data_IF_832600230803
#
_entry.id   IF_832600230803
#
_cell.length_a   1.000
_cell.length_b   1.000
_cell.length_c   1.000
_cell.angle_alpha   90.00
_cell.angle_beta   90.00
_cell.angle_gamma   90.00
#
_symmetry.space_group_name_H-M   'P 1'
#
loop_
_entity.id
_entity.type
_entity.pdbx_description
1 polymer ?
#
# COMPACT_ATOMS: atom_id res chain seq x y z
N UNK A 1 31.01 -21.29 6.72
CA UNK A 1 31.54 -20.75 5.06
C UNK A 1 30.29 -20.83 4.79
N UNK A 2 29.91 -18.73 3.93
CA UNK A 2 30.51 -18.10 3.38
C UNK A 2 30.08 -16.87 4.02
N UNK A 3 30.44 -15.97 4.74
CA UNK A 3 30.02 -14.59 5.23
C UNK A 3 29.81 -14.07 3.40
N UNK A 4 28.68 -13.63 2.78
CA UNK A 4 28.46 -12.84 2.25
C UNK A 4 28.64 -11.66 2.05
N UNK A 5 29.00 -10.59 1.30
CA UNK A 5 29.52 -8.89 1.89
C UNK A 5 28.43 -8.21 2.34
N UNK A 6 28.23 -7.89 3.68
CA UNK A 6 27.29 -7.05 3.63
C UNK A 6 27.10 -5.47 3.14
N UNK A 7 28.24 -5.43 2.75
CA UNK A 7 27.93 -4.02 2.01
C UNK A 7 27.47 -4.28 0.60
N UNK A 8 27.67 -5.24 -0.13
CA UNK A 8 26.46 -5.27 -1.46
C UNK A 8 25.20 -5.95 -0.84
N UNK A 9 25.05 -6.06 0.35
CA UNK A 9 23.17 -6.03 0.59
C UNK A 9 23.10 -4.72 1.19
N UNK A 10 23.85 -3.48 1.69
CA UNK A 10 23.25 -2.65 1.56
C UNK A 10 23.23 -1.58 0.41
N UNK A 11 23.85 -2.06 -0.43
CA UNK A 11 24.16 -1.06 -2.25
C UNK A 11 22.43 -1.75 -2.85
N UNK A 12 21.80 -3.06 -2.46
CA UNK A 12 21.06 -3.92 -2.57
C UNK A 12 19.40 -3.15 -1.74
N UNK A 13 20.27 -3.05 -0.46
CA UNK A 13 18.82 -2.33 0.38
C UNK A 13 18.50 -0.98 0.30
N UNK A 14 19.37 -0.04 -0.26
CA UNK A 14 19.20 1.28 -0.84
C UNK A 14 17.95 1.22 -1.73
N UNK A 15 18.08 0.01 -2.22
CA UNK A 15 17.23 -0.12 -3.76
C UNK A 15 15.88 -0.99 -3.24
N UNK A 16 15.60 -1.45 -2.25
CA UNK A 16 14.64 -1.68 -1.58
C UNK A 16 14.10 -2.05 -0.45
N UNK A 17 14.47 -0.99 0.43
CA UNK A 17 14.19 -0.66 1.32
C UNK A 17 13.59 0.53 1.32
N UNK A 18 12.30 0.94 0.40
CA UNK A 18 11.30 0.61 0.80
C UNK A 18 10.72 -1.30 0.73
N UNK A 19 10.67 -1.67 1.99
CA UNK A 19 10.61 -3.38 1.57
C UNK A 19 11.68 -3.95 3.05
N UNK A 20 11.27 -4.95 3.56
CA UNK A 20 11.55 -4.91 4.87
C UNK A 20 12.41 -5.98 5.31
N UNK A 21 13.28 -5.92 6.07
CA UNK A 21 13.86 -6.91 7.10
C UNK A 21 14.45 -7.04 8.93
N UNK A 22 14.04 -7.63 9.85
CA UNK A 22 13.08 -8.36 10.61
C UNK A 22 13.74 -8.34 12.29
N UNK A 23 13.03 -8.65 13.09
CA UNK A 23 13.36 -9.61 14.49
C UNK A 23 12.35 -10.21 15.73
N UNK A 24 12.59 -11.32 15.93
CA UNK A 24 12.05 -12.02 16.93
C UNK A 24 12.17 -12.16 18.48
N UNK A 25 11.21 -12.05 19.39
CA UNK A 25 11.75 -12.71 20.69
C UNK A 25 10.21 -12.94 21.27
N UNK A 26 10.32 -14.08 22.22
CA UNK A 26 9.41 -14.59 23.29
C UNK A 26 8.74 -14.17 24.50
N UNK A 27 7.38 -14.53 25.21
CA UNK A 27 7.38 -14.84 26.53
C UNK A 27 6.04 -14.91 28.01
N UNK A 28 5.44 -15.96 27.79
CA UNK A 28 4.30 -16.31 29.02
C UNK A 28 3.61 -15.50 29.94
N UNK A 29 2.20 -15.44 29.55
CA UNK A 29 1.15 -16.44 30.75
C UNK A 29 0.24 -15.82 31.54
N UNK A 30 -0.47 -15.98 31.50
CA UNK A 30 -1.94 -16.49 32.70
C UNK A 30 -2.66 -15.05 33.12
N UNK A 31 -3.87 -15.59 33.00
CA UNK A 31 -5.48 -15.67 34.09
C UNK A 31 -6.25 -14.53 34.13
N UNK A 32 -7.47 -14.71 34.44
CA UNK A 32 -9.00 -14.61 34.15
C UNK A 32 -9.24 -13.30 35.86
N UNK A 33 -9.87 -12.50 35.75
CA UNK A 33 -11.19 -12.65 36.33
C UNK A 33 -12.13 -11.16 36.15
N UNK A 34 -13.49 -11.06 35.82
CA UNK A 34 -14.52 -11.11 36.69
C UNK A 34 -15.22 -9.43 36.40
N UNK A 35 -16.38 -8.99 35.99
CA UNK A 35 -17.04 -8.19 35.64
C UNK A 35 -17.79 -7.54 36.68
N UNK A 36 -17.42 -5.73 36.81
CA UNK A 36 -18.52 -4.96 37.72
C UNK A 36 -19.03 -3.76 36.74
N UNK A 37 -20.19 -2.81 37.09
CA UNK A 37 -20.82 -1.99 36.27
C UNK A 37 -20.15 -0.94 36.20
N UNK A 38 -18.76 -0.60 36.77
CA UNK A 38 -18.29 1.32 37.18
C UNK A 38 -17.34 1.28 35.83
N UNK A 39 -17.91 0.30 34.86
CA UNK A 39 -16.88 0.52 33.20
C UNK A 39 -17.45 1.56 32.65
N UNK A 40 -18.30 1.94 32.46
CA UNK A 40 -18.50 2.82 31.37
C UNK A 40 -18.25 4.49 31.37
N UNK A 41 -17.90 4.77 32.91
CA UNK A 41 -17.15 6.05 32.90
C UNK A 41 -15.59 6.00 32.64
N UNK A 42 -15.07 5.12 33.08
CA UNK A 42 -13.67 4.29 33.36
C UNK A 42 -13.39 4.30 31.82
N UNK A 43 -14.12 3.35 30.47
CA UNK A 43 -13.96 3.46 29.11
C UNK A 43 -13.98 4.53 28.48
N UNK A 44 -14.78 5.38 28.71
CA UNK A 44 -14.78 6.45 27.72
C UNK A 44 -13.80 7.58 28.65
N UNK A 45 -13.37 7.86 29.64
CA UNK A 45 -12.26 8.45 29.86
C UNK A 45 -11.00 7.88 29.66
N UNK A 46 -10.56 6.62 29.65
CA UNK A 46 -9.51 5.64 29.02
C UNK A 46 -9.59 5.78 27.62
N UNK A 47 -10.47 5.67 27.10
CA UNK A 47 -10.48 6.00 25.27
C UNK A 47 -10.32 7.70 25.31
N UNK A 48 -10.77 8.44 26.19
CA UNK A 48 -10.41 10.25 25.79
C UNK A 48 -8.64 10.29 26.01
N UNK A 49 -8.32 9.76 27.16
CA UNK A 49 -6.97 10.03 27.73
C UNK A 49 -6.03 9.34 26.29
N UNK A 50 -6.36 7.82 25.96
CA UNK A 50 -5.74 7.49 24.49
C UNK A 50 -5.91 7.86 23.71
N UNK A 51 -6.99 8.81 22.88
CA UNK A 51 -7.12 9.68 21.98
C UNK A 51 -6.34 10.81 21.92
N UNK A 52 -6.31 11.75 22.68
CA UNK A 52 -5.29 12.29 23.18
C UNK A 52 -3.88 12.28 23.04
N UNK A 53 -3.71 11.01 23.56
CA UNK A 53 -2.38 10.85 23.73
C UNK A 53 -1.73 10.18 21.93
N UNK A 54 -3.24 9.59 21.31
CA UNK A 54 -2.46 9.12 19.35
C UNK A 54 -2.47 10.24 19.10
N UNK A 55 -3.36 12.16 19.15
CA UNK A 55 -3.17 13.05 18.87
C UNK A 55 -1.88 13.65 18.96
N UNK A 56 -1.01 13.27 19.73
CA UNK A 56 0.30 13.75 19.99
C UNK A 56 1.69 13.39 19.46
N UNK A 57 1.81 11.71 19.20
CA UNK A 57 2.62 11.14 18.51
C UNK A 57 1.78 9.79 18.15
N UNK A 58 2.49 9.56 16.69
CA UNK A 58 2.73 8.33 16.41
C UNK A 58 2.84 7.49 17.17
N UNK A 59 2.59 6.25 17.43
CA UNK A 59 3.65 4.99 17.86
C UNK A 59 4.89 5.06 17.29
N UNK A 60 6.36 5.12 18.13
CA UNK A 60 7.66 5.04 17.14
C UNK A 60 8.25 3.47 16.83
N UNK A 61 7.08 2.87 17.77
CA UNK A 61 7.11 1.01 18.26
C UNK A 61 6.59 0.08 17.82
N UNK A 62 5.74 -0.09 16.80
CA UNK A 62 4.67 -0.80 15.97
C UNK A 62 5.40 -1.62 15.41
N UNK A 63 4.94 -3.14 16.06
CA UNK A 63 5.42 -4.33 15.18
C UNK A 63 4.24 -5.01 14.31
N UNK A 64 4.62 -5.82 13.48
CA UNK A 64 3.10 -5.72 12.72
C UNK A 64 2.90 -7.15 13.18
N UNK A 65 1.29 -6.99 13.41
CA UNK A 65 0.94 -8.39 14.05
C UNK A 65 0.19 -9.36 13.45
N UNK A 66 1.29 -10.55 13.22
CA UNK A 66 1.23 -11.32 11.86
C UNK A 66 0.46 -12.52 12.72
N UNK A 67 -0.45 -12.41 13.64
CA UNK A 67 -0.76 -13.92 14.52
C UNK A 67 -2.08 -14.34 14.25
N UNK A 68 -2.79 -13.28 13.26
CA UNK A 68 -4.21 -14.28 12.75
C UNK A 68 -4.24 -13.47 11.30
N UNK A 69 -5.24 -13.51 10.21
CA UNK A 69 -5.18 -13.61 8.83
C UNK A 69 -6.35 -12.51 8.78
N UNK A 70 -6.57 -11.18 8.56
CA UNK A 70 -6.76 -10.27 8.34
C UNK A 70 -7.84 -10.21 7.09
N UNK A 71 -8.24 -9.74 6.48
CA UNK A 71 -9.38 -9.52 5.42
C UNK A 71 -9.61 -7.69 4.96
N UNK A 72 -9.11 -7.58 3.73
CA UNK A 72 -9.60 -6.03 3.45
C UNK A 72 -9.65 -6.00 2.17
N UNK A 73 -10.74 -5.19 1.82
CA UNK A 73 -11.19 -4.70 0.34
C UNK A 73 -9.87 -3.44 0.27
N UNK A 74 -9.71 -3.73 -0.84
CA UNK A 74 -8.60 -2.82 -1.69
C UNK A 74 -9.03 -2.33 -3.25
N UNK A 75 -8.98 -1.00 -3.08
CA UNK A 75 -9.39 -0.52 -4.50
C UNK A 75 -8.56 0.49 -4.81
N UNK A 76 -8.31 0.32 -6.08
CA UNK A 76 -7.31 1.39 -6.46
C UNK A 76 -8.54 2.07 -7.64
N UNK A 77 -8.36 3.64 -8.45
CA UNK A 77 -8.93 4.00 -9.27
C UNK A 77 -8.25 4.69 -10.14
N UNK A 78 -7.95 4.26 -11.26
CA UNK A 78 -6.91 4.81 -12.09
C UNK A 78 -7.48 5.69 -13.08
N UNK A 79 -7.43 6.90 -13.28
CA UNK A 79 -8.03 7.77 -14.07
C UNK A 79 -6.69 7.91 -15.25
N UNK A 80 -7.10 8.13 -16.75
CA UNK A 80 -6.41 8.23 -17.86
C UNK A 80 -6.98 9.21 -18.36
N UNK A 81 -5.97 10.54 -18.79
CA UNK A 81 -6.24 11.88 -18.99
C UNK A 81 -5.45 12.35 -20.30
N UNK A 82 -6.23 13.07 -21.23
CA UNK A 82 -5.64 13.80 -22.28
C UNK A 82 -4.63 14.77 -21.58
N UNK A 83 -3.62 15.15 -22.78
CA UNK A 83 -3.16 16.19 -21.91
C UNK A 83 -3.63 17.32 -21.74
N UNK A 84 -4.78 17.85 -22.08
CA UNK A 84 -5.60 18.54 -21.58
C UNK A 84 -6.38 18.65 -20.18
N UNK A 85 -6.33 17.22 -19.32
CA UNK A 85 -6.76 16.71 -18.01
C UNK A 85 -8.34 16.51 -18.42
N UNK A 86 -8.61 16.13 -20.28
CA UNK A 86 -9.95 15.61 -20.41
C UNK A 86 -9.98 14.24 -19.75
N UNK A 87 -10.97 13.53 -18.82
CA UNK A 87 -11.02 12.15 -18.75
C UNK A 87 -11.24 11.08 -20.43
N UNK A 88 -10.31 10.50 -20.57
CA UNK A 88 -10.33 9.53 -21.74
C UNK A 88 -11.27 8.70 -21.05
N UNK A 89 -10.50 7.44 -19.96
CA UNK A 89 -11.26 6.68 -19.42
C UNK A 89 -11.25 6.85 -17.83
N UNK A 90 -11.97 5.82 -17.05
CA UNK A 90 -11.24 5.87 -15.77
C UNK A 90 -11.63 4.08 -15.54
N UNK A 91 -10.96 3.94 -14.41
CA UNK A 91 -10.75 2.39 -14.07
C UNK A 91 -11.12 2.03 -12.57
N UNK A 92 -11.73 1.19 -11.94
CA UNK A 92 -11.09 0.75 -10.76
C UNK A 92 -10.60 -0.63 -10.99
N UNK A 93 -9.49 -0.89 -10.12
CA UNK A 93 -9.05 -2.77 -9.69
C UNK A 93 -9.68 -2.52 -8.32
N UNK A 94 -10.19 -3.81 -8.00
CA UNK A 94 -10.63 -4.16 -6.34
C UNK A 94 -10.20 -5.57 -6.18
N UNK A 95 -9.98 -5.64 -5.25
CA UNK A 95 -9.65 -7.02 -4.16
C UNK A 95 -10.05 -7.15 -3.10
N UNK A 96 -10.39 -8.43 -2.74
CA UNK A 96 -10.10 -8.86 -1.04
C UNK A 96 -9.13 -9.34 -1.17
N UNK A 97 -7.94 -8.74 0.08
CA UNK A 97 -6.71 -8.70 0.07
C UNK A 97 -6.39 -9.86 2.06
N UNK A 98 -6.00 -10.71 1.83
CA UNK A 98 -5.77 -11.36 3.26
C UNK A 98 -4.39 -11.25 3.00
N UNK A 99 -3.76 -10.78 4.56
CA UNK A 99 -2.85 -10.97 5.42
C UNK A 99 -2.66 -10.94 7.02
N UNK A 100 -1.75 -11.64 7.97
CA UNK A 100 -1.06 -12.25 7.30
C UNK A 100 -0.88 -13.89 6.41
N UNK A 101 -0.66 -14.68 5.71
CA UNK A 101 -0.54 -16.01 5.57
C UNK A 101 0.50 -16.83 6.03
N UNK A 102 1.03 -18.03 6.20
CA UNK A 102 2.20 -18.97 6.49
C UNK A 102 3.14 -18.02 5.69
N UNK A 103 4.31 -17.95 6.40
CA UNK A 103 5.67 -17.94 5.76
C UNK A 103 6.08 -15.82 5.03
N UNK A 104 4.86 -15.45 6.23
CA UNK A 104 4.85 -13.60 5.43
C UNK A 104 3.81 -13.29 4.51
N UNK A 105 3.31 -14.59 3.78
CA UNK A 105 2.30 -14.38 2.51
C UNK A 105 0.92 -13.30 2.47
N UNK A 106 0.87 -13.19 1.17
CA UNK A 106 -0.45 -12.47 1.32
C UNK A 106 -1.40 -13.07 0.39
N UNK A 107 -2.72 -12.81 -0.10
CA UNK A 107 -3.32 -13.38 -1.25
C UNK A 107 -4.16 -13.05 -1.61
N UNK A 108 -4.83 -12.67 -2.51
CA UNK A 108 -5.78 -11.95 -3.34
C UNK A 108 -7.03 -13.14 -4.27
N UNK A 109 -8.23 -12.60 -3.39
CA UNK A 109 -9.44 -12.92 -3.82
C UNK A 109 -10.67 -11.88 -4.23
N UNK A 110 -11.51 -12.40 -4.95
CA UNK A 110 -12.37 -11.50 -5.97
C UNK A 110 -12.07 -10.30 -6.49
N UNK A 111 -10.94 -10.13 -7.19
CA UNK A 111 -10.34 -9.11 -7.91
C UNK A 111 -11.36 -8.79 -9.33
N UNK A 112 -11.61 -7.91 -9.18
CA UNK A 112 -12.39 -6.84 -10.36
C UNK A 112 -12.17 -5.51 -10.93
N UNK A 113 -12.05 -5.67 -12.28
CA UNK A 113 -12.15 -4.60 -12.52
C UNK A 113 -12.96 -3.60 -13.34
N UNK A 114 -13.08 -2.95 -13.41
CA UNK A 114 -14.39 -1.76 -13.17
C UNK A 114 -13.83 -0.63 -14.62
N UNK A 115 -14.61 -0.07 -15.58
CA UNK A 115 -14.60 1.06 -16.33
C UNK A 115 -15.68 2.19 -16.21
N UNK A 116 -14.90 2.92 -16.17
CA UNK A 116 -16.27 4.18 -16.74
C UNK A 116 -15.67 5.60 -17.55
N UNK A 117 -16.12 6.14 -17.78
CA UNK A 117 -15.84 7.15 -18.59
C UNK A 117 -15.73 8.81 -18.16
N UNK A 118 -16.74 9.31 -17.18
CA UNK A 118 -16.92 10.54 -16.82
C UNK A 118 -15.89 10.70 -15.27
N UNK A 119 -15.17 11.53 -14.32
CA UNK A 119 -15.27 11.93 -13.47
C UNK A 119 -16.07 11.40 -12.78
N UNK A 120 -17.35 11.71 -12.75
CA UNK A 120 -18.33 11.28 -11.40
C UNK A 120 -19.15 10.00 -11.80
N UNK A 121 -18.86 9.29 -12.91
CA UNK A 121 -19.36 7.99 -12.92
C UNK A 121 -19.60 7.18 -12.14
N UNK A 122 -20.47 6.51 -11.97
CA UNK A 122 -20.42 5.29 -11.39
C UNK A 122 -19.99 4.25 -11.37
N UNK A 123 -19.28 3.73 -10.97
CA UNK A 123 -18.54 2.45 -11.61
C UNK A 123 -19.65 1.35 -11.66
N UNK A 124 -19.40 0.26 -12.84
CA UNK A 124 -20.10 -0.75 -12.75
C UNK A 124 -19.37 -1.65 -11.83
N UNK A 125 -20.42 -3.27 -11.54
CA UNK A 125 -19.43 -4.04 -10.48
C UNK A 125 -18.11 -4.55 -10.97
N UNK A 126 -17.82 -4.19 -12.14
CA UNK A 126 -16.45 -4.84 -12.97
C UNK A 126 -16.10 -6.34 -13.48
N UNK A 127 -15.72 -6.51 -14.39
CA UNK A 127 -15.00 -7.94 -14.51
C UNK A 127 -14.45 -8.51 -13.61
N UNK A 128 -14.87 -10.20 -13.28
CA UNK A 128 -13.88 -11.05 -12.50
C UNK A 128 -12.27 -11.40 -12.90
N UNK A 129 -11.42 -11.26 -12.17
CA UNK A 129 -10.15 -11.64 -12.92
C UNK A 129 -9.57 -13.00 -12.86
N UNK A 130 -10.35 -14.51 -12.47
CA UNK A 130 -10.37 -15.57 -12.14
C UNK A 130 -9.23 -15.86 -12.08
N UNK A 131 -7.64 -15.16 -12.83
CA UNK A 131 -6.67 -16.31 -12.17
C UNK A 131 -5.79 -15.25 -11.31
N UNK A 132 -6.58 -14.22 -10.51
CA UNK A 132 -6.17 -13.58 -8.84
C UNK A 132 -6.98 -14.60 -8.13
N UNK A 133 -7.63 -15.41 -8.07
CA UNK A 133 -8.33 -16.28 -7.45
C UNK A 133 -7.58 -16.89 -6.40
N UNK A 134 -6.90 -16.59 -5.16
CA UNK A 134 -6.05 -17.29 -4.43
C UNK A 134 -4.79 -16.76 -4.82
N UNK A 135 -4.26 -16.33 -5.74
CA UNK A 135 -2.77 -15.78 -6.21
C UNK A 135 -2.36 -15.45 -5.06
N UNK A 136 -1.04 -15.83 -4.40
CA UNK A 136 -0.06 -15.52 -2.86
C UNK A 136 1.37 -14.80 -3.73
N UNK A 137 1.61 -13.99 -2.85
CA UNK A 137 2.98 -13.75 -2.79
C UNK A 137 3.70 -13.60 -1.38
N UNK A 138 4.67 -13.16 -1.15
CA UNK A 138 5.31 -12.65 -0.13
C UNK A 138 5.84 -11.05 -0.66
N UNK A 139 4.93 -10.12 0.28
CA UNK A 139 5.62 -8.93 -0.24
C UNK A 139 6.63 -8.46 0.29
N UNK A 140 7.72 -9.28 1.29
CA UNK A 140 8.95 -8.99 1.19
C UNK A 140 10.05 -9.58 0.75
N UNK A 141 10.27 -10.14 -0.50
CA UNK A 141 10.42 -10.36 -1.62
C UNK A 141 11.35 -9.36 -2.33
N UNK A 142 12.43 -9.34 -3.32
CA UNK A 142 12.72 -8.36 -4.47
C UNK A 142 11.93 -9.33 -5.62
N UNK A 143 11.16 -10.29 -5.83
CA UNK A 143 10.92 -11.37 -6.54
C UNK A 143 9.36 -10.31 -7.76
N UNK A 144 8.67 -9.55 -6.89
CA UNK A 144 7.63 -8.64 -7.17
C UNK A 144 8.36 -7.82 -8.38
N UNK A 145 9.43 -7.71 -8.48
CA UNK A 145 9.85 -6.77 -9.51
C UNK A 145 10.75 -7.52 -10.57
N UNK A 146 10.63 -9.14 -10.81
CA UNK A 146 11.13 -9.57 -11.64
C UNK A 146 10.16 -10.43 -12.90
N UNK A 147 10.32 -10.44 -14.11
CA UNK A 147 9.61 -11.10 -14.79
C UNK A 147 8.71 -12.22 -14.21
N UNK A 148 9.42 -13.08 -13.91
CA UNK A 148 9.00 -14.70 -13.70
C UNK A 148 7.92 -14.61 -12.43
N UNK A 149 8.19 -13.78 -11.70
CA UNK A 149 7.19 -13.64 -10.83
C UNK A 149 5.33 -13.49 -11.22
N UNK A 150 5.53 -12.55 -12.51
CA UNK A 150 3.83 -12.45 -13.12
C UNK A 150 3.80 -13.14 -14.38
N UNK A 151 4.66 -14.35 -14.32
CA UNK A 151 4.81 -15.48 -15.57
C UNK A 151 3.11 -16.13 -15.41
N UNK A 152 2.48 -16.09 -14.38
CA UNK A 152 1.16 -16.91 -14.12
C UNK A 152 0.05 -16.27 -14.46
N UNK A 153 0.36 -14.47 -14.88
CA UNK A 153 -0.68 -13.71 -15.15
C UNK A 153 -1.21 -13.70 -16.60
N UNK A 154 -1.82 -13.56 -17.24
CA UNK A 154 -2.44 -13.26 -18.72
C UNK A 154 -0.84 -12.23 -19.69
N UNK A 155 -0.87 -12.44 -20.56
CA UNK A 155 0.39 -11.73 -21.04
C UNK A 155 -0.23 -10.33 -21.32
N UNK A 156 0.68 -9.27 -21.19
CA UNK A 156 -0.29 -7.49 -21.19
C UNK A 156 -0.98 -7.30 -20.20
N UNK A 157 -1.31 -7.78 -19.32
CA UNK A 157 -1.96 -7.38 -17.86
C UNK A 157 -1.28 -6.54 -17.30
N UNK A 158 -1.47 -5.05 -17.14
CA UNK A 158 -0.84 -4.56 -15.88
C UNK A 158 -1.55 -4.09 -14.92
N UNK A 159 -2.84 -3.84 -15.03
CA UNK A 159 -3.88 -3.45 -14.24
C UNK A 159 -3.91 -4.21 -12.69
N UNK A 160 -3.54 -5.75 -12.71
CA UNK A 160 -3.57 -6.35 -11.47
C UNK A 160 -1.96 -6.60 -11.21
N UNK A 161 -1.13 -6.14 -12.09
CA UNK A 161 0.11 -6.21 -11.89
C UNK A 161 0.19 -4.86 -11.05
N UNK A 162 -0.08 -3.05 -10.90
CA UNK A 162 -0.40 -2.52 -10.50
C UNK A 162 -1.10 -2.77 -9.38
N UNK A 163 -2.16 -3.42 -9.14
CA UNK A 163 -2.75 -3.62 -7.72
C UNK A 163 -1.33 -4.49 -6.96
N UNK A 164 -0.97 -5.48 -6.90
CA UNK A 164 0.18 -5.88 -6.33
C UNK A 164 1.44 -5.02 -6.26
N UNK A 165 1.89 -4.06 -6.72
CA UNK A 165 2.94 -2.98 -6.45
C UNK A 165 2.18 -1.97 -5.47
N UNK A 166 1.55 -1.61 -6.15
CA UNK A 166 0.42 -0.03 -5.33
C UNK A 166 -0.22 -0.61 -3.78
N UNK A 167 -0.34 -2.11 -3.57
CA UNK A 167 -0.60 -2.11 -2.33
C UNK A 167 0.63 -2.61 -1.54
N UNK A 168 1.70 -2.68 -2.03
CA UNK A 168 2.81 -2.68 -1.34
C UNK A 168 3.60 -1.24 -1.26
N UNK A 169 3.45 -0.68 -2.52
CA UNK A 169 3.88 0.83 -1.66
C UNK A 169 3.07 1.50 -0.80
N UNK A 170 2.01 1.51 -0.69
CA UNK A 170 1.09 1.96 0.63
C UNK A 170 1.22 1.52 2.16
N UNK A 171 1.40 0.11 1.93
CA UNK A 171 1.97 -0.65 3.18
C UNK A 171 3.42 -0.14 3.43
N UNK A 172 4.05 0.47 2.58
CA UNK A 172 5.35 0.59 2.67
C UNK A 172 5.31 2.40 3.74
N UNK A 173 4.02 3.11 3.17
CA UNK A 173 3.81 4.40 3.23
C UNK A 173 3.42 3.75 4.81
N UNK A 174 2.97 3.27 5.32
CA UNK A 174 2.20 2.92 6.52
C UNK A 174 3.53 1.95 7.38
N UNK A 175 4.29 1.84 6.51
CA UNK A 175 4.97 1.62 7.67
C UNK A 175 6.67 2.02 7.83
N UNK A 176 7.51 3.17 6.72
CA UNK A 176 8.80 3.04 6.94
C UNK A 176 8.65 4.65 7.18
N UNK A 177 7.27 5.33 7.49
CA UNK A 177 7.50 6.70 7.16
C UNK A 177 6.32 7.11 8.64
N UNK A 178 5.69 6.02 9.25
CA UNK A 178 4.56 6.21 9.83
C UNK A 178 4.84 7.09 11.26
N UNK A 179 6.34 6.73 11.73
CA UNK A 179 6.78 7.23 13.77
C UNK A 179 7.53 9.00 13.02
N UNK A 180 8.13 9.20 11.51
CA UNK A 180 8.28 10.35 11.01
C UNK A 180 6.97 11.32 10.83
N UNK A 181 5.68 10.93 10.84
CA UNK A 181 4.88 11.64 10.35
C UNK A 181 4.38 12.79 11.83
N UNK A 182 4.20 13.59 11.40
CA UNK A 182 3.56 14.58 12.24
C UNK A 182 2.31 15.30 12.31
N UNK A 183 1.39 15.75 13.00
CA UNK A 183 -0.25 15.65 12.71
C UNK A 183 -0.32 17.20 12.14
N UNK A 184 -0.74 16.84 10.81
CA UNK A 184 -0.83 18.52 10.00
C UNK A 184 0.51 18.85 9.24
N UNK A 185 1.80 18.08 9.41
CA UNK A 185 2.97 18.06 8.72
C UNK A 185 3.08 17.46 7.41
N UNK A 186 3.27 18.17 6.46
CA UNK A 186 4.06 17.17 5.39
C UNK A 186 5.23 17.06 5.49
N UNK A 187 5.75 15.36 5.21
CA UNK A 187 6.55 14.81 5.44
C UNK A 187 7.34 14.49 4.01
N UNK A 188 8.28 14.58 3.34
CA UNK A 188 8.90 14.19 2.08
C UNK A 188 9.59 13.50 2.60
N UNK A 189 9.93 12.32 2.06
CA UNK A 189 10.82 11.05 2.11
C UNK A 189 12.41 11.65 1.24
N UNK A 190 13.01 11.53 2.00
CA UNK A 190 14.86 12.57 0.82
C UNK A 190 15.19 12.14 0.54
N UNK A 191 14.98 10.68 -0.43
CA UNK A 191 15.66 9.79 -0.89
C UNK A 191 15.08 9.31 -2.35
N UNK A 192 15.69 9.81 -3.38
CA UNK A 192 14.70 9.33 -4.71
C UNK A 192 14.88 8.36 -4.70
N UNK A 193 13.86 7.97 -5.34
CA UNK A 193 13.65 6.50 -5.60
C UNK A 193 14.34 6.32 -6.84
N UNK A 194 15.28 5.23 -7.30
CA UNK A 194 15.70 5.24 -8.63
C UNK A 194 14.68 4.70 -9.44
N UNK A 195 14.87 4.22 -10.46
CA UNK A 195 14.03 3.47 -11.55
C UNK A 195 13.97 1.97 -11.21
N UNK A 196 12.47 1.90 -10.92
CA UNK A 196 11.91 0.51 -10.16
C UNK A 196 11.85 -0.50 -11.81
N UNK A 197 12.01 -1.88 -12.09
CA UNK A 197 11.24 -2.43 -12.81
C UNK A 197 10.39 -3.14 -12.82
N UNK A 198 9.57 -3.05 -14.07
CA UNK A 198 8.36 -3.20 -14.00
C UNK A 198 8.22 -4.81 -14.76
N UNK A 199 8.88 -5.74 -13.84
CA UNK A 199 8.72 -6.62 -14.58
C UNK A 199 8.89 -7.38 -15.80
N UNK A 200 9.58 -6.36 -16.27
CA UNK A 200 10.60 -6.85 -17.89
C UNK A 200 9.44 -5.85 -18.74
N UNK A 201 7.81 -4.90 -18.41
CA UNK A 201 7.28 -4.11 -19.16
C UNK A 201 7.76 -3.14 -18.80
N UNK A 202 8.68 -2.67 -18.72
CA UNK A 202 9.75 -1.52 -18.36
C UNK A 202 10.29 -0.87 -16.84
N UNK A 203 10.00 0.88 -16.44
CA UNK A 203 11.02 1.04 -15.74
C UNK A 203 9.79 2.07 -15.01
N UNK A 204 9.33 2.44 -13.78
CA UNK A 204 9.19 3.48 -13.03
C UNK A 204 9.57 4.41 -12.03
N UNK A 205 9.62 5.52 -12.07
CA UNK A 205 10.28 6.73 -11.55
C UNK A 205 9.28 7.59 -10.31
N UNK A 206 9.40 6.90 -8.70
CA UNK A 206 8.91 7.86 -7.80
C UNK A 206 9.59 9.35 -7.88
N UNK A 207 8.78 10.22 -7.29
CA UNK A 207 9.88 11.10 -7.70
C UNK A 207 9.15 12.04 -6.57
N UNK A 208 8.26 13.05 -6.09
CA UNK A 208 7.74 13.96 -5.15
C UNK A 208 6.62 13.21 -4.12
N UNK A 209 6.92 12.26 -3.21
CA UNK A 209 6.26 11.86 -2.47
C UNK A 209 6.36 12.42 -1.19
N UNK A 210 4.78 13.29 -1.14
CA UNK A 210 4.57 14.23 0.49
C UNK A 210 3.30 12.95 1.20
N UNK A 211 3.61 12.53 2.40
CA UNK A 211 2.52 12.34 3.66
C UNK A 211 2.47 13.16 4.17
N UNK A 212 1.38 13.64 4.97
CA UNK A 212 0.70 13.96 5.95
C UNK A 212 -0.57 12.99 6.68
N UNK A 213 0.12 13.28 8.37
CA UNK A 213 -0.72 12.50 8.93
C UNK A 213 -2.40 13.37 9.59
N UNK A 214 -3.11 13.41 9.34
CA UNK A 214 -4.30 14.55 9.09
C UNK A 214 -5.13 14.40 10.21
N UNK A 215 -4.91 13.12 11.34
CA UNK A 215 -5.96 13.21 11.90
C UNK A 215 -5.84 11.65 12.60
N UNK A 216 -6.92 11.56 13.54
CA UNK A 216 -7.66 9.67 13.80
C UNK A 216 -9.19 9.87 13.11
N UNK A 217 -9.38 8.52 12.66
CA UNK A 217 -10.10 7.94 11.62
C UNK A 217 -10.42 6.60 13.04
N UNK A 218 -11.47 6.25 12.24
CA UNK A 218 -12.12 4.40 12.95
C UNK A 218 -12.04 3.91 11.57
N UNK A 219 -11.58 2.46 11.55
CA UNK A 219 -11.93 0.93 11.23
C UNK A 219 -12.63 0.09 11.59
N UNK A 220 -13.75 -0.08 11.51
CA UNK A 220 -14.66 -1.52 12.57
C UNK A 220 -14.22 -1.03 13.89
N UNK A 221 -14.26 0.40 14.58
CA UNK A 221 -14.19 0.58 15.52
C UNK A 221 -12.85 0.91 15.97
N UNK A 222 -11.82 0.34 15.20
CA UNK A 222 -10.51 0.55 16.14
C UNK A 222 -9.75 2.02 15.23
N UNK A 223 -9.12 2.72 16.44
CA UNK A 223 -9.00 3.63 15.80
C UNK A 223 -7.16 3.42 14.86
N UNK A 224 -7.69 4.54 13.83
CA UNK A 224 -6.08 4.66 13.59
C UNK A 224 -5.59 5.63 12.58
N UNK A 225 -4.70 5.84 12.60
CA UNK A 225 -4.09 7.49 11.81
C UNK A 225 -4.62 7.34 10.40
N UNK A 226 -5.48 8.59 9.72
CA UNK A 226 -5.78 8.81 8.89
C UNK A 226 -4.52 9.74 8.17
N UNK A 227 -3.74 8.78 7.09
CA UNK A 227 -2.37 9.78 6.09
C UNK A 227 -2.73 9.57 4.99
N UNK A 228 -2.55 11.30 4.56
CA UNK A 228 -2.91 11.63 3.45
C UNK A 228 -1.23 11.02 2.44
N UNK A 229 -1.60 10.85 1.03
CA UNK A 229 -0.07 10.53 0.50
C UNK A 229 -0.49 11.24 -1.09
N UNK A 230 0.57 11.82 -1.74
CA UNK A 230 0.52 12.71 -2.81
C UNK A 230 1.91 11.90 -3.07
N UNK A 231 1.88 12.15 -4.96
CA UNK A 231 2.80 11.69 -5.37
C UNK A 231 2.75 12.16 -6.97
N UNK A 232 3.96 13.24 -7.03
CA UNK A 232 3.95 13.99 -8.24
C UNK A 232 4.90 13.97 -9.73
N UNK A 233 4.98 13.88 -10.64
CA UNK A 233 5.51 14.10 -11.60
C UNK A 233 6.56 12.74 -11.88
N UNK A 234 6.01 11.81 -11.35
CA UNK A 234 6.41 10.20 -11.85
C UNK A 234 6.54 10.34 -12.76
N UNK A 235 7.51 9.20 -13.31
CA UNK A 235 7.99 9.09 -14.78
C UNK A 235 7.72 7.59 -14.68
N UNK A 236 7.34 7.13 -15.95
CA UNK A 236 7.53 5.54 -16.20
C UNK A 236 7.63 5.45 -18.18
N UNK A 237 8.26 4.36 -18.34
CA UNK A 237 8.32 4.01 -19.43
C UNK A 237 8.13 2.50 -19.52
N UNK A 238 6.94 2.62 -20.39
CA UNK A 238 6.48 0.70 -20.81
C UNK A 238 6.65 0.27 -21.83
N UNK A 239 7.07 -0.82 -21.83
CA UNK A 239 7.28 -1.34 -23.89
C UNK A 239 6.85 -2.69 -23.49
N UNK A 240 4.90 -2.70 -23.95
CA UNK A 240 4.39 -3.64 -24.35
C UNK A 240 4.13 -4.17 -26.06
N UNK A 241 4.92 -5.56 -26.23
CA UNK A 241 4.55 -6.04 -27.56
C UNK A 241 5.03 -4.59 -28.51
N UNK A 242 4.51 -4.78 -29.50
CA UNK A 242 5.01 -3.57 -30.31
C UNK A 242 4.90 -1.59 -30.20
N UNK A 243 4.09 -1.83 -28.80
CA UNK A 243 4.10 0.01 -28.37
C UNK A 243 5.10 -0.10 -27.27
N UNK A 244 5.67 1.06 -27.44
CA UNK A 244 6.56 1.88 -26.40
C UNK A 244 5.76 3.11 -25.81
N UNK A 245 5.67 3.28 -24.65
CA UNK A 245 4.98 4.49 -24.21
C UNK A 245 5.71 5.03 -22.90
N UNK A 246 6.00 6.63 -23.19
CA UNK A 246 6.70 7.37 -21.74
C UNK A 246 5.51 8.11 -21.48
N UNK A 247 5.71 8.63 -20.17
CA UNK A 247 4.75 9.05 -19.91
C UNK A 247 5.08 9.44 -18.11
N UNK A 248 4.35 10.86 -18.11
CA UNK A 248 3.94 11.30 -16.40
C UNK A 248 2.99 10.32 -15.81
N UNK A 249 3.16 10.32 -14.17
CA UNK A 249 2.04 9.80 -13.08
C UNK A 249 1.98 10.43 -12.27
N UNK A 250 0.80 10.76 -11.73
CA UNK A 250 0.62 11.03 -10.34
C UNK A 250 -0.62 10.35 -9.38
N UNK A 251 -0.20 10.36 -8.15
CA UNK A 251 -1.38 9.68 -7.47
C UNK A 251 -1.34 10.62 -6.46
N UNK A 252 -2.80 10.34 -5.89
CA UNK A 252 -2.54 10.70 -3.99
C UNK A 252 -4.22 10.38 -3.89
N UNK A 253 -4.44 10.13 -2.37
CA UNK A 253 -5.44 9.47 -1.52
C UNK A 253 -5.41 9.39 0.03
N UNK A 254 -5.98 8.54 0.55
CA UNK A 254 -5.57 8.73 1.90
C UNK A 254 -5.62 6.91 2.52
N UNK A 255 -4.38 6.72 3.47
CA UNK A 255 -4.50 5.51 3.61
C UNK A 255 -5.04 5.48 5.25
N UNK A 256 -5.88 4.35 5.78
CA UNK A 256 -6.33 4.87 7.25
C UNK A 256 -4.97 3.19 7.61
N UNK A 257 -4.39 3.69 8.81
CA UNK A 257 -3.35 3.03 9.39
C UNK A 257 -3.39 2.93 10.91
N UNK A 258 -3.68 1.26 11.18
CA UNK A 258 -4.15 1.46 13.08
C UNK A 258 -3.14 1.45 13.70
N UNK A 259 -3.64 1.91 15.28
CA UNK A 259 -2.14 2.04 15.89
C UNK A 259 -1.70 1.09 16.43
N UNK A 260 -2.52 -0.58 16.67
CA UNK A 260 -2.12 -1.94 16.98
C UNK A 260 -1.41 -2.27 16.04
N UNK A 261 -1.92 -2.08 14.87
CA UNK A 261 -0.96 -2.41 13.49
C UNK A 261 -0.85 -1.99 11.98
N UNK A 262 0.30 -1.53 11.59
CA UNK A 262 -0.05 -0.57 10.29
C UNK A 262 -0.87 -1.60 9.05
N UNK A 263 -1.84 -1.15 8.79
CA UNK A 263 -3.02 -2.02 7.77
C UNK A 263 -2.95 -0.56 7.01
N UNK A 264 -2.98 -0.52 5.54
CA UNK A 264 -3.62 0.02 4.35
C UNK A 264 -5.10 -0.15 4.18
N UNK A 265 -5.92 0.56 4.16
CA UNK A 265 -7.52 -0.14 4.20
C UNK A 265 -8.28 0.58 2.86
N UNK A 266 -7.58 1.73 2.38
CA UNK A 266 -8.03 2.20 1.05
C UNK A 266 -6.62 3.18 0.62
N UNK A 267 -6.80 3.01 -0.75
CA UNK A 267 -6.17 4.29 -1.59
C UNK A 267 -6.42 4.29 -2.70
N UNK A 268 -6.90 5.46 -2.74
CA UNK A 268 -7.72 6.29 -4.59
C UNK A 268 -5.98 6.55 -4.98
N UNK A 269 -5.86 5.83 -6.26
CA UNK A 269 -4.91 6.51 -7.03
C UNK A 269 -5.11 7.05 -8.64
N UNK A 270 -5.42 8.63 -8.06
CA UNK A 270 -5.64 9.03 -9.28
C UNK A 270 -4.45 9.40 -10.27
N UNK A 271 -3.72 8.32 -11.46
CA UNK A 271 -3.24 8.73 -12.71
C UNK A 271 -3.61 9.53 -13.27
N UNK A 272 -2.43 10.56 -13.60
CA UNK A 272 -2.59 10.75 -15.50
C UNK A 272 -1.84 10.26 -15.81
N UNK A 273 -2.03 10.06 -17.12
CA UNK A 273 -1.33 9.08 -17.83
C UNK A 273 -1.12 10.01 -19.02
N UNK A 274 0.01 10.96 -19.23
CA UNK A 274 0.58 11.73 -20.49
C UNK A 274 1.37 11.57 -21.44
N UNK A 275 0.91 10.64 -22.33
CA UNK A 275 1.85 10.26 -23.67
C UNK A 275 2.42 11.52 -24.26
N UNK A 276 3.96 11.39 -23.78
CA UNK A 276 4.88 12.48 -24.63
C UNK A 276 5.17 11.39 -25.70
N UNK A 277 4.38 11.48 -27.12
CA UNK A 277 4.84 11.22 -28.06
C UNK A 277 6.03 11.67 -28.67
#
# INVERSE_FOLDING_TARGET
MKKHNIKQVMQIASKIAIIIAPVMIAGFAFHLNLFSPVLNSAYAASESNSLENYLSHLPTDLQLKEDSPQKYLFSCDYFYLTPQGDVMRKQRVSGEYTRPLPEGKVKWNNVRIAQATGFDDVFPEGEKQDYMEGFTYNPSTDDVSKPEFFQVFPPSIIDTQNLVWDTIMFEAFGWFFFDKLQLNQTYCPSEPVGEIPLAGAGTFQNRKIELTWLGISKMNEEPCALIQYRAFFNKFNISIDALSVRGGSHYWGEILVTFSFPIVLNGDLMGDFDSLT
#
